data_IF_953116914378
#
_entry.id   IF_953116914378
#
_cell.length_a   1.000
_cell.length_b   1.000
_cell.length_c   1.000
_cell.angle_alpha   90.00
_cell.angle_beta   90.00
_cell.angle_gamma   90.00
#
_symmetry.space_group_name_H-M   'P 1'
#
loop_
_entity.id
_entity.type
_entity.pdbx_description
1 polymer ?
#
# COMPACT_ATOMS: atom_id res chain seq x y z
N UNK A 1 66.11 34.08 -2.23
CA UNK A 1 65.08 33.31 -2.86
C UNK A 1 65.07 32.26 -1.41
N UNK A 2 63.74 32.13 -0.70
CA UNK A 2 62.64 32.34 -1.06
C UNK A 2 61.93 32.03 0.56
N UNK A 3 61.23 33.48 0.80
CA UNK A 3 59.55 33.51 1.35
C UNK A 3 59.24 32.40 2.36
N UNK A 4 58.99 33.03 3.75
CA UNK A 4 57.88 33.60 4.38
C UNK A 4 56.96 32.41 5.35
N UNK A 5 56.63 32.52 6.41
CA UNK A 5 55.22 32.26 7.12
C UNK A 5 54.64 30.93 6.65
N UNK A 6 53.95 29.95 7.75
CA UNK A 6 52.67 30.65 8.70
C UNK A 6 52.47 29.73 9.82
N UNK A 7 52.23 29.66 10.65
CA UNK A 7 51.75 29.29 11.68
C UNK A 7 49.94 28.71 11.27
N UNK A 8 49.82 27.68 12.19
CA UNK A 8 48.47 27.18 12.38
C UNK A 8 48.21 26.08 13.29
N UNK A 9 47.56 26.08 14.39
CA UNK A 9 46.96 24.84 15.16
C UNK A 9 46.27 24.37 14.50
N UNK A 10 45.79 23.13 14.39
CA UNK A 10 44.03 22.30 14.17
C UNK A 10 44.06 21.49 14.70
N UNK A 11 43.97 21.43 16.45
CA UNK A 11 43.28 20.58 16.90
C UNK A 11 41.60 20.02 16.62
N UNK A 12 41.50 18.85 15.92
CA UNK A 12 40.35 18.57 15.20
C UNK A 12 39.92 17.38 16.10
N UNK A 13 39.47 18.04 17.12
CA UNK A 13 38.30 17.07 18.13
C UNK A 13 36.94 17.13 16.93
N UNK A 14 36.99 16.04 16.88
CA UNK A 14 35.31 15.63 15.72
C UNK A 14 35.20 14.51 16.21
N UNK A 15 34.11 14.61 17.44
CA UNK A 15 33.38 13.12 17.63
C UNK A 15 31.98 13.76 16.43
N UNK A 16 32.59 12.98 15.81
CA UNK A 16 31.24 12.55 14.76
C UNK A 16 30.13 11.35 15.55
N UNK A 17 29.42 12.25 15.41
CA UNK A 17 28.08 11.49 16.31
C UNK A 17 27.51 10.65 15.32
N UNK A 18 28.11 9.06 15.40
CA UNK A 18 27.81 8.02 14.48
C UNK A 18 25.94 8.17 14.23
N UNK A 19 25.26 8.15 13.62
CA UNK A 19 23.93 7.93 13.55
C UNK A 19 24.30 6.29 13.36
N UNK A 20 23.19 6.18 14.08
CA UNK A 20 23.23 4.48 14.56
C UNK A 20 23.01 3.69 13.17
N UNK A 21 24.12 3.31 12.95
CA UNK A 21 24.23 2.04 11.67
C UNK A 21 22.43 1.93 11.52
N UNK A 22 22.08 1.67 10.55
CA UNK A 22 20.59 1.60 10.10
C UNK A 22 21.02 0.01 9.19
N UNK A 23 21.38 -1.09 10.13
CA UNK A 23 21.78 -2.36 9.84
C UNK A 23 20.08 -3.18 9.93
N UNK A 24 19.14 -3.08 9.10
CA UNK A 24 17.87 -3.57 9.35
C UNK A 24 16.92 -3.59 8.62
N UNK A 25 15.99 -4.16 8.31
CA UNK A 25 14.64 -4.32 8.01
C UNK A 25 13.78 -4.08 9.12
N UNK A 26 12.90 -2.85 8.94
CA UNK A 26 12.02 -3.16 10.61
C UNK A 26 11.23 -4.13 11.07
N UNK A 27 10.55 -5.38 9.75
CA UNK A 27 10.15 -6.37 10.15
C UNK A 27 11.37 -7.68 10.77
N UNK A 28 12.67 -6.88 10.81
CA UNK A 28 13.50 -8.14 11.82
C UNK A 28 13.43 -7.67 13.40
N UNK A 29 12.64 -6.95 13.68
CA UNK A 29 12.24 -6.06 15.02
C UNK A 29 10.93 -5.75 15.15
N UNK A 30 10.27 -5.87 14.60
CA UNK A 30 8.95 -5.62 14.39
C UNK A 30 8.01 -6.49 13.35
N UNK A 31 7.08 -7.08 14.38
CA UNK A 31 5.93 -8.19 13.61
C UNK A 31 4.59 -6.73 13.22
N UNK A 32 3.87 -6.82 11.85
CA UNK A 32 3.24 -6.03 11.45
C UNK A 32 1.91 -7.36 10.99
N UNK A 33 0.66 -6.95 11.51
CA UNK A 33 -0.14 -7.58 10.91
C UNK A 33 -1.95 -6.95 11.40
N UNK A 34 -2.73 -7.10 10.11
CA UNK A 34 -3.75 -6.56 10.44
C UNK A 34 -4.78 -7.72 10.22
N UNK A 35 -5.39 -7.22 11.85
CA UNK A 35 -5.87 -8.40 12.26
C UNK A 35 -7.89 -8.71 12.38
N UNK A 36 -8.12 -7.34 12.34
CA UNK A 36 -9.50 -7.26 12.37
C UNK A 36 -10.01 -5.91 11.11
N UNK A 37 -11.21 -6.14 10.95
CA UNK A 37 -11.77 -5.04 9.98
C UNK A 37 -13.26 -4.98 10.32
N UNK A 38 -13.87 -3.29 11.05
CA UNK A 38 -14.70 -2.65 11.41
C UNK A 38 -15.71 -2.09 10.22
N UNK A 39 -16.70 -2.23 10.24
CA UNK A 39 -17.41 -0.96 9.38
C UNK A 39 -18.13 0.18 10.19
N UNK A 40 -18.04 1.33 10.17
CA UNK A 40 -18.13 2.20 10.92
C UNK A 40 -19.09 3.31 10.21
N UNK A 41 -19.80 3.72 11.11
CA UNK A 41 -20.77 4.87 10.46
C UNK A 41 -20.42 6.61 10.65
N UNK A 42 -19.76 7.30 9.78
CA UNK A 42 -19.81 8.56 10.08
C UNK A 42 -21.08 9.59 10.67
N UNK A 43 -20.90 9.99 11.92
CA UNK A 43 -22.17 10.38 12.28
C UNK A 43 -22.62 12.04 12.16
N UNK A 44 -22.48 12.14 11.02
CA UNK A 44 -22.52 13.85 10.38
C UNK A 44 -23.96 13.71 9.77
N UNK A 45 -24.96 14.39 10.29
CA UNK A 45 -25.87 14.57 10.00
C UNK A 45 -26.94 14.22 8.34
N UNK A 46 -27.43 13.76 8.33
CA UNK A 46 -28.62 13.31 7.39
C UNK A 46 -28.17 12.42 6.13
N UNK A 47 -26.41 11.57 5.95
CA UNK A 47 -26.39 10.57 5.09
C UNK A 47 -25.43 9.56 6.20
N UNK A 48 -25.69 8.57 6.13
CA UNK A 48 -25.20 7.45 6.72
C UNK A 48 -24.24 6.94 5.81
N UNK A 49 -22.67 7.04 5.95
CA UNK A 49 -21.88 6.84 4.60
C UNK A 49 -21.16 6.06 5.91
N UNK A 50 -21.29 4.84 5.49
CA UNK A 50 -20.04 3.42 5.93
C UNK A 50 -19.14 3.40 5.26
N UNK A 51 -17.63 3.16 6.29
CA UNK A 51 -16.47 3.11 5.85
C UNK A 51 -15.67 1.73 6.33
N UNK A 52 -15.09 0.79 5.79
CA UNK A 52 -14.81 -0.04 6.45
C UNK A 52 -13.04 0.62 7.49
N UNK A 53 -13.00 0.03 8.34
CA UNK A 53 -11.62 0.60 8.89
C UNK A 53 -11.01 -0.91 9.55
N UNK A 54 -9.29 -1.00 9.06
CA UNK A 54 -8.79 -1.90 9.42
C UNK A 54 -7.59 -2.23 10.60
N UNK A 55 -7.55 -2.86 11.59
CA UNK A 55 -6.76 -2.67 12.73
C UNK A 55 -5.88 -3.42 12.22
N UNK A 56 -4.59 -2.64 12.83
CA UNK A 56 -3.36 -2.62 12.26
C UNK A 56 -2.88 -2.78 13.89
N UNK A 57 -2.06 -4.33 13.86
CA UNK A 57 -1.12 -4.35 15.30
C UNK A 57 -0.24 -4.65 15.18
N UNK A 58 0.28 -4.25 15.98
CA UNK A 58 2.45 -3.98 15.81
C UNK A 58 2.49 -4.76 16.73
N UNK A 59 3.67 -5.60 16.69
CA UNK A 59 4.51 -6.03 17.90
C UNK A 59 5.65 -5.82 17.50
N UNK A 60 6.54 -5.62 19.03
CA UNK A 60 7.69 -5.41 19.19
C UNK A 60 8.39 -6.66 19.45
N UNK A 61 9.43 -7.38 18.46
CA UNK A 61 9.99 -8.51 18.78
C UNK A 61 11.47 -8.63 19.66
N UNK A 62 12.19 -7.63 19.23
CA UNK A 62 13.36 -7.32 19.64
C UNK A 62 13.14 -6.45 20.76
N UNK A 63 13.23 -6.85 21.98
CA UNK A 63 13.84 -5.91 23.20
C UNK A 63 14.70 -4.93 23.30
N UNK A 64 15.63 -5.06 22.70
CA UNK A 64 16.85 -4.55 22.23
C UNK A 64 17.03 -3.31 21.02
N UNK A 65 16.03 -3.23 20.62
CA UNK A 65 15.96 -1.59 19.46
C UNK A 65 15.40 -0.91 20.57
N UNK A 66 16.41 -0.09 20.56
CA UNK A 66 16.12 1.10 21.52
C UNK A 66 15.56 2.35 21.31
N UNK A 67 15.33 2.44 19.98
CA UNK A 67 14.65 3.56 19.60
C UNK A 67 12.82 3.35 20.11
N UNK A 68 12.67 2.10 20.91
CA UNK A 68 11.19 2.08 21.60
C UNK A 68 11.49 1.99 23.11
N UNK A 69 12.01 3.18 23.66
CA UNK A 69 11.53 3.58 25.14
C UNK A 69 10.24 3.70 25.72
N UNK A 70 10.09 2.45 26.09
CA UNK A 70 8.96 2.10 27.43
C UNK A 70 7.42 2.84 26.59
N UNK A 71 6.69 2.12 25.83
CA UNK A 71 5.17 1.89 26.18
C UNK A 71 4.63 1.12 25.36
N UNK A 72 3.88 0.18 25.73
CA UNK A 72 3.25 -1.18 25.14
C UNK A 72 3.39 -1.98 24.13
N UNK A 73 4.25 -3.43 24.28
CA UNK A 73 4.39 -4.03 23.71
C UNK A 73 3.52 -4.76 22.44
N UNK A 74 2.46 -3.95 22.78
CA UNK A 74 1.22 -4.47 20.87
C UNK A 74 1.02 -2.94 21.05
N UNK A 75 0.93 -2.30 20.14
CA UNK A 75 0.27 -1.30 19.64
C UNK A 75 -0.84 -1.34 18.83
N UNK A 76 -2.31 -0.97 18.89
CA UNK A 76 -3.74 -1.93 18.31
C UNK A 76 -4.21 -0.18 17.73
N UNK A 77 -3.93 -0.11 16.32
CA UNK A 77 -4.22 1.51 15.49
C UNK A 77 -5.50 1.15 14.17
N UNK A 78 -6.45 2.01 14.69
CA UNK A 78 -7.27 1.79 13.48
C UNK A 78 -7.01 2.48 12.07
N UNK A 79 -7.11 2.36 11.04
CA UNK A 79 -6.89 3.31 9.79
C UNK A 79 -8.08 2.37 8.58
N UNK A 80 -8.28 3.72 7.93
CA UNK A 80 -9.27 3.76 6.85
C UNK A 80 -8.31 3.31 5.35
N UNK A 81 -8.83 2.67 4.33
CA UNK A 81 -8.16 2.76 3.50
C UNK A 81 -7.71 3.87 2.78
N UNK A 82 -8.91 4.53 2.53
CA UNK A 82 -8.07 6.26 1.63
C UNK A 82 -6.93 7.09 2.98
N UNK A 83 -6.62 6.61 4.18
CA UNK A 83 -5.15 6.87 4.80
C UNK A 83 -4.35 6.24 4.21
N UNK A 84 -4.43 4.80 3.83
CA UNK A 84 -3.22 3.97 2.96
C UNK A 84 -3.00 5.01 1.74
N UNK A 85 -4.04 5.11 1.14
CA UNK A 85 -3.84 5.88 0.19
C UNK A 85 -3.20 7.28 -0.12
N UNK A 86 -3.47 7.81 1.04
CA UNK A 86 -2.96 9.11 1.40
C UNK A 86 -1.19 8.86 1.79
N UNK A 87 -0.97 7.93 2.62
CA UNK A 87 0.74 7.63 2.90
C UNK A 87 1.53 7.42 1.58
N UNK A 88 0.78 7.01 0.80
CA UNK A 88 1.14 6.15 -0.58
C UNK A 88 1.48 7.60 -1.58
N UNK A 89 0.39 8.05 -1.78
CA UNK A 89 0.74 9.77 -1.93
C UNK A 89 2.06 10.44 -1.89
N UNK A 90 2.13 10.39 -0.29
CA UNK A 90 3.09 11.27 0.26
C UNK A 90 4.58 10.51 -0.36
N UNK A 91 4.67 9.11 0.30
CA UNK A 91 6.03 8.04 -0.43
C UNK A 91 6.08 8.45 -1.68
N UNK A 92 5.75 8.50 -2.68
CA UNK A 92 5.89 8.66 -4.00
C UNK A 92 6.46 9.70 -4.37
N UNK A 93 6.07 10.73 -3.67
CA UNK A 93 6.06 12.17 -3.96
C UNK A 93 7.49 12.73 -3.11
N UNK A 94 7.86 11.66 -1.90
CA UNK A 94 9.29 11.92 -1.15
C UNK A 94 10.43 11.10 -1.83
N UNK A 95 10.14 9.69 -2.37
CA UNK A 95 11.26 8.45 -2.64
C UNK A 95 10.68 8.54 -4.06
N UNK A 96 10.54 9.51 -5.26
CA UNK A 96 10.43 9.43 -6.90
C UNK A 96 11.35 7.88 -7.67
N UNK A 97 12.49 7.47 -6.87
CA UNK A 97 13.66 6.53 -7.07
C UNK A 97 13.02 5.58 -6.89
N UNK A 98 12.21 4.71 -5.85
CA UNK A 98 11.66 4.16 -4.90
C UNK A 98 10.61 3.33 -5.33
N UNK A 99 10.43 2.01 -5.93
CA UNK A 99 9.36 1.08 -6.88
C UNK A 99 8.35 0.96 -5.61
N UNK A 100 6.96 2.06 -5.47
CA UNK A 100 6.45 1.59 -4.45
C UNK A 100 5.24 0.54 -4.53
N UNK A 101 5.27 -0.69 -3.90
CA UNK A 101 3.82 -1.48 -3.84
C UNK A 101 2.84 -0.70 -4.49
N UNK A 102 2.05 -1.41 -5.14
CA UNK A 102 0.50 -1.10 -5.45
C UNK A 102 -0.11 -1.59 -4.65
N UNK A 103 -1.84 -0.45 -3.95
CA UNK A 103 -2.47 -0.57 -3.26
C UNK A 103 -3.63 -1.35 -3.31
N UNK A 104 -4.28 -2.55 -3.02
CA UNK A 104 -5.33 -3.20 -3.29
C UNK A 104 -6.28 -2.26 -3.94
N UNK A 105 -7.28 -3.15 -4.79
CA UNK A 105 -8.30 -2.06 -5.61
C UNK A 105 -9.25 -1.48 -4.97
N UNK A 106 -9.45 -0.12 -4.62
CA UNK A 106 -10.52 1.07 -4.43
C UNK A 106 -11.91 -0.03 -4.61
N UNK A 107 -12.23 -0.78 -5.42
CA UNK A 107 -13.78 -1.41 -6.01
C UNK A 107 -13.35 -2.77 -6.22
N UNK A 108 -14.55 -3.94 -6.04
CA UNK A 108 -14.23 -5.14 -6.09
C UNK A 108 -14.76 -5.16 -7.40
N UNK A 109 -13.92 -5.49 -8.11
CA UNK A 109 -13.46 -5.76 -9.51
C UNK A 109 -13.59 -7.32 -9.97
N UNK A 110 -14.30 -8.44 -9.49
CA UNK A 110 -14.16 -9.33 -9.52
C UNK A 110 -15.28 -10.11 -10.47
N UNK A 111 -14.85 -10.15 -11.69
CA UNK A 111 -15.37 -10.54 -12.74
C UNK A 111 -15.96 -11.84 -12.65
N UNK A 112 -15.50 -12.79 -12.01
CA UNK A 112 -15.22 -14.39 -11.55
C UNK A 112 -16.62 -14.66 -11.39
N UNK A 113 -17.79 -14.28 -10.43
CA UNK A 113 -18.86 -14.46 -9.94
C UNK A 113 -19.90 -14.18 -10.96
N UNK A 114 -20.37 -14.65 -11.91
CA UNK A 114 -21.36 -14.08 -12.71
C UNK A 114 -22.59 -14.17 -12.11
N UNK A 115 -22.50 -14.53 -10.92
CA UNK A 115 -23.82 -13.37 -9.56
C UNK A 115 -23.30 -12.50 -9.16
N UNK A 116 -23.08 -10.92 -10.19
CA UNK A 116 -22.92 -9.97 -9.89
C UNK A 116 -24.42 -9.31 -9.09
N UNK A 117 -24.36 -9.23 -8.08
CA UNK A 117 -25.20 -9.02 -7.41
C UNK A 117 -24.65 -8.07 -5.98
N UNK A 118 -23.10 -8.07 -5.79
CA UNK A 118 -22.73 -7.74 -4.76
C UNK A 118 -21.45 -6.87 -5.10
N UNK A 119 -21.69 -5.85 -5.78
CA UNK A 119 -20.79 -4.51 -5.75
C UNK A 119 -20.96 -4.15 -4.58
N UNK A 120 -20.65 -4.53 -3.40
CA UNK A 120 -21.16 -3.74 -1.90
C UNK A 120 -19.56 -3.91 -1.17
N UNK A 121 -18.87 -2.82 -1.04
CA UNK A 121 -17.59 -2.54 -0.46
C UNK A 121 -17.69 -3.19 0.79
N UNK A 122 -18.49 -4.21 1.60
CA UNK A 122 -18.81 -4.74 2.45
C UNK A 122 -18.93 -5.89 2.65
N UNK A 123 -18.69 -6.55 1.21
CA UNK A 123 -19.08 -7.73 0.92
C UNK A 123 -17.10 -8.55 1.69
N UNK A 124 -17.38 -9.16 2.28
CA UNK A 124 -16.56 -10.07 3.28
C UNK A 124 -15.73 -10.57 2.46
N UNK A 125 -15.48 -11.03 1.27
CA UNK A 125 -14.95 -11.40 0.36
C UNK A 125 -13.77 -10.73 0.02
N UNK A 126 -14.23 -9.62 -0.30
CA UNK A 126 -13.45 -7.84 -0.72
C UNK A 126 -12.87 -7.27 0.35
N UNK A 127 -13.44 -7.06 1.56
CA UNK A 127 -12.90 -6.63 2.57
C UNK A 127 -11.58 -7.46 3.12
N UNK A 128 -11.80 -8.87 2.89
CA UNK A 128 -10.33 -9.75 3.25
C UNK A 128 -9.16 -9.69 2.34
N UNK A 129 -9.92 -9.82 0.86
CA UNK A 129 -9.16 -9.88 -0.19
C UNK A 129 -8.15 -8.23 0.00
N UNK A 130 -8.93 -7.23 0.65
CA UNK A 130 -8.11 -5.58 0.95
C UNK A 130 -7.16 -6.04 2.07
N UNK A 131 -7.72 -6.40 3.13
CA UNK A 131 -6.98 -6.60 3.93
C UNK A 131 -5.65 -7.26 3.79
N UNK A 132 -5.50 -8.41 3.47
CA UNK A 132 -4.19 -9.12 2.90
C UNK A 132 -3.65 -8.18 1.80
N UNK A 133 -3.77 -7.92 0.98
CA UNK A 133 -3.29 -6.82 0.48
C UNK A 133 -2.46 -5.41 1.00
N UNK A 134 -3.68 -4.93 2.35
CA UNK A 134 -3.03 -4.18 2.77
C UNK A 134 -1.92 -4.45 3.56
N UNK A 135 -1.85 -5.58 4.39
CA UNK A 135 -1.05 -5.86 5.45
C UNK A 135 0.17 -6.54 4.61
N UNK A 136 0.13 -6.83 3.07
CA UNK A 136 1.22 -6.84 2.09
C UNK A 136 2.38 -5.96 1.75
N UNK A 137 1.35 -4.59 1.59
CA UNK A 137 1.67 -3.45 1.36
C UNK A 137 2.57 -2.91 2.48
N UNK A 138 1.83 -2.82 3.77
CA UNK A 138 2.81 -2.78 4.85
C UNK A 138 3.88 -3.72 5.16
N UNK A 139 4.05 -4.93 5.21
CA UNK A 139 5.22 -5.51 5.20
C UNK A 139 5.90 -4.96 4.25
N UNK A 140 6.03 -4.76 2.43
CA UNK A 140 6.69 -3.90 1.62
C UNK A 140 7.70 -3.30 2.04
N UNK A 141 6.52 -1.81 2.77
CA UNK A 141 7.39 -0.89 3.52
C UNK A 141 8.51 -1.19 4.26
N UNK A 142 7.85 -2.10 4.93
CA UNK A 142 8.90 -2.53 6.23
C UNK A 142 10.15 -2.55 5.65
N UNK A 143 9.91 -3.88 4.86
CA UNK A 143 11.51 -4.72 4.09
C UNK A 143 11.86 -3.61 3.98
N UNK A 144 11.94 -2.82 3.28
CA UNK A 144 12.83 -1.60 2.15
C UNK A 144 13.67 -0.57 3.47
N UNK A 145 15.11 -0.89 3.34
CA UNK A 145 16.00 0.04 4.22
C UNK A 145 15.52 1.55 3.83
N UNK A 146 15.50 2.21 3.17
CA UNK A 146 15.09 3.69 3.25
C UNK A 146 13.36 3.92 3.59
N UNK A 147 12.71 2.94 3.84
CA UNK A 147 11.28 3.35 3.69
C UNK A 147 11.07 3.39 4.95
N UNK A 148 11.59 2.27 5.72
CA UNK A 148 11.21 1.80 6.94
C UNK A 148 11.09 2.33 8.38
N UNK A 149 12.03 4.02 7.88
CA UNK A 149 12.71 4.55 9.04
C UNK A 149 11.87 5.90 8.51
N UNK A 150 10.78 6.35 7.58
CA UNK A 150 10.37 6.59 7.31
C UNK A 150 9.50 7.56 8.85
N UNK A 151 9.36 8.64 8.82
CA UNK A 151 8.45 9.34 9.98
C UNK A 151 7.18 9.59 9.64
N UNK A 152 6.70 9.39 8.80
CA UNK A 152 5.06 9.33 8.65
C UNK A 152 5.02 8.12 8.50
N UNK A 153 5.71 7.28 7.76
CA UNK A 153 5.56 5.46 8.25
C UNK A 153 5.17 5.31 10.26
N UNK A 154 6.19 5.34 10.20
CA UNK A 154 6.26 4.81 11.71
C UNK A 154 5.42 5.55 12.93
N UNK A 155 4.49 7.11 12.34
CA UNK A 155 3.50 7.42 12.75
C UNK A 155 2.33 7.15 12.54
N UNK A 156 2.11 6.71 11.16
CA UNK A 156 1.18 5.89 10.77
C UNK A 156 0.64 4.82 11.32
N UNK A 157 1.49 3.60 12.10
CA UNK A 157 1.73 2.57 12.87
C UNK A 157 1.38 3.06 14.37
N UNK A 158 2.18 4.23 14.81
CA UNK A 158 1.61 4.30 16.24
C UNK A 158 0.97 5.24 16.85
N UNK A 159 0.61 6.32 15.65
CA UNK A 159 -0.28 7.33 16.31
C UNK A 159 -1.82 6.85 16.26
N UNK A 160 -2.80 6.78 17.58
CA UNK A 160 -4.01 6.46 17.67
C UNK A 160 -4.63 7.78 16.49
N UNK A 161 -4.76 9.24 17.38
CA UNK A 161 -5.43 10.47 16.69
C UNK A 161 -4.36 11.09 16.19
N UNK A 162 -4.11 11.81 15.76
CA UNK A 162 -3.23 13.30 14.82
C UNK A 162 -2.38 12.80 13.80
N UNK A 163 -2.83 12.01 12.76
CA UNK A 163 -1.93 11.27 11.90
C UNK A 163 -2.02 11.84 10.74
N UNK A 164 -3.63 12.85 10.60
CA UNK A 164 -3.92 13.85 9.64
C UNK A 164 -3.37 14.99 9.78
N UNK A 165 -2.67 15.21 10.86
CA UNK A 165 -2.34 16.89 11.31
C UNK A 165 -1.03 16.45 10.62
N UNK A 166 -0.49 15.38 11.25
CA UNK A 166 1.29 14.77 11.13
C UNK A 166 1.13 14.53 9.06
N UNK A 167 0.36 14.25 8.72
CA UNK A 167 0.36 14.13 7.13
C UNK A 167 0.51 15.04 6.37
N UNK A 168 -0.49 16.34 6.70
CA UNK A 168 -0.66 17.47 6.73
C UNK A 168 0.62 18.34 6.91
N UNK A 169 1.02 18.05 8.07
CA UNK A 169 2.63 18.78 8.20
C UNK A 169 3.51 18.05 7.36
N UNK A 170 3.99 16.98 7.28
CA UNK A 170 4.91 16.31 6.48
C UNK A 170 4.98 16.74 4.82
N UNK A 171 3.60 16.79 4.31
CA UNK A 171 3.17 17.12 3.27
C UNK A 171 3.84 19.12 2.86
N UNK A 172 3.15 19.60 4.08
CA UNK A 172 3.58 21.16 3.99
C UNK A 172 4.64 21.59 3.98
N UNK A 173 5.69 20.48 4.62
CA UNK A 173 7.50 20.33 4.83
C UNK A 173 8.07 20.09 3.55
N UNK A 174 7.74 19.44 3.19
CA UNK A 174 8.05 18.34 1.71
C UNK A 174 7.50 19.48 0.79
N UNK A 175 6.58 20.35 0.65
CA UNK A 175 6.31 21.02 -0.24
C UNK A 175 6.91 22.69 -0.32
N UNK A 176 8.02 22.29 0.79
CA UNK A 176 9.14 24.02 1.12
C UNK A 176 10.69 23.97 0.11
N UNK A 177 10.14 22.72 -0.05
CA UNK A 177 11.64 22.63 -1.42
C UNK A 177 10.92 22.70 -2.76
N UNK A 178 9.85 23.03 -3.25
CA UNK A 178 9.68 23.41 -4.75
C UNK A 178 8.38 24.86 -4.28
N UNK A 179 8.73 25.74 -4.91
CA UNK A 179 8.09 27.00 -5.39
C UNK A 179 7.58 27.93 -4.59
N UNK A 180 8.10 28.99 -4.51
CA UNK A 180 7.62 30.17 -4.16
C UNK A 180 6.44 30.52 -5.01
N UNK A 181 4.91 30.54 -4.38
CA UNK A 181 3.92 31.26 -4.79
C UNK A 181 3.19 32.00 -4.17
N UNK A 182 3.12 33.43 -3.63
CA UNK A 182 2.09 34.03 -3.06
C UNK A 182 0.43 33.19 -3.33
N UNK A 183 -0.17 32.95 -2.52
CA UNK A 183 -1.42 33.30 -2.12
C UNK A 183 -2.18 32.89 -1.05
N UNK A 184 -2.26 33.93 -0.01
CA UNK A 184 -3.07 33.42 1.41
C UNK A 184 -4.89 33.69 0.66
N UNK A 185 -5.84 32.60 1.00
CA UNK A 185 -7.06 32.96 1.10
C UNK A 185 -7.87 31.15 1.15
N UNK A 186 -7.74 30.77 2.50
CA UNK A 186 -9.02 29.89 2.37
C UNK A 186 -9.82 28.78 0.98
N UNK A 187 -9.97 27.64 2.33
CA UNK A 187 -10.96 26.79 1.64
C UNK A 187 -10.80 26.17 0.51
N UNK A 188 -9.74 25.34 -0.18
CA UNK A 188 -9.25 24.87 -1.09
C UNK A 188 -8.64 24.01 -0.24
N UNK A 189 -8.05 23.18 0.40
CA UNK A 189 -7.20 22.28 0.68
C UNK A 189 -7.79 21.01 1.21
N UNK A 190 -9.35 20.54 1.00
CA UNK A 190 -10.10 19.84 1.01
C UNK A 190 -10.81 19.11 -0.37
N UNK A 191 -10.90 20.27 -1.24
CA UNK A 191 -10.97 19.61 -2.84
C UNK A 191 -9.52 19.55 -3.77
N UNK A 192 -8.65 19.46 -2.58
CA UNK A 192 -7.14 19.06 -3.50
C UNK A 192 -6.94 17.65 -3.50
N UNK A 193 -7.96 16.34 -2.97
CA UNK A 193 -7.92 15.21 -2.86
C UNK A 193 -7.96 15.07 -4.84
N UNK A 194 -8.28 16.03 -5.14
CA UNK A 194 -8.46 15.51 -7.37
C UNK A 194 -6.93 15.99 -7.89
N UNK A 195 -5.77 17.12 -6.88
CA UNK A 195 -4.79 17.86 -7.53
C UNK A 195 -3.29 17.59 -7.29
N UNK A 196 -2.97 16.46 -7.05
CA UNK A 196 -1.29 15.83 -6.80
C UNK A 196 -2.04 14.55 -7.36
N UNK A 197 -2.46 14.06 -8.33
CA UNK A 197 -2.76 13.01 -9.30
C UNK A 197 -1.87 14.35 -10.47
N UNK A 198 -1.04 14.21 -10.26
CA UNK A 198 -0.11 15.22 -11.86
C UNK A 198 -0.99 14.69 -12.49
N UNK A 199 -2.44 15.47 -12.96
CA UNK A 199 -3.22 15.26 -14.27
C UNK A 199 -1.67 16.12 -15.43
N UNK A 200 -0.79 14.97 -15.85
CA UNK A 200 -0.16 14.99 -17.21
C UNK A 200 -1.30 14.27 -17.92
N UNK A 201 -2.37 14.85 -18.36
CA UNK A 201 -2.38 14.49 -19.75
C UNK A 201 -1.18 14.88 -20.02
N UNK A 202 -0.52 13.83 -20.34
CA UNK A 202 0.73 13.88 -21.45
C UNK A 202 0.04 14.17 -22.82
N UNK A 203 -0.46 15.43 -22.92
CA UNK A 203 0.18 15.63 -24.59
C UNK A 203 1.49 15.41 -24.68
N UNK A 204 1.10 13.93 -25.40
CA UNK A 204 2.42 14.35 -26.39
C UNK A 204 3.79 14.42 -26.50
N UNK A 205 4.21 14.59 -25.28
CA UNK A 205 5.94 14.96 -25.27
C UNK A 205 6.53 13.96 -24.49
N UNK A 206 6.76 12.78 -25.40
CA UNK A 206 7.83 11.80 -24.45
C UNK A 206 8.84 12.62 -24.34
N UNK A 207 9.76 12.88 -23.59
CA UNK A 207 11.08 13.38 -23.34
C UNK A 207 11.81 12.13 -23.27
N UNK A 208 12.04 11.91 -24.51
CA UNK A 208 13.43 10.70 -24.93
C UNK A 208 14.44 11.48 -24.91
N UNK A 209 15.06 10.82 -23.89
CA UNK A 209 16.45 10.77 -23.15
C UNK A 209 17.14 10.95 -24.52
N UNK A 210 17.70 11.67 -25.51
CA UNK A 210 18.34 11.63 -26.88
C UNK A 210 19.67 10.51 -26.25
N UNK A 211 20.08 9.35 -25.23
CA UNK A 211 21.09 8.64 -24.65
C UNK A 211 20.57 8.31 -23.63
N UNK A 212 19.37 7.07 -23.61
CA UNK A 212 18.95 6.60 -22.13
C UNK A 212 20.63 5.98 -21.82
N UNK A 213 20.61 5.39 -20.46
CA UNK A 213 21.73 4.33 -20.16
C UNK A 213 21.12 2.94 -20.70
N UNK A 214 22.43 2.27 -20.84
CA UNK A 214 21.84 1.26 -21.76
C UNK A 214 21.17 0.03 -20.36
N UNK A 215 21.62 0.42 -19.13
CA UNK A 215 21.18 -1.12 -18.27
C UNK A 215 19.83 -0.61 -18.02
N UNK A 216 19.31 0.84 -18.11
CA UNK A 216 18.43 0.74 -17.94
C UNK A 216 16.93 0.30 -19.33
N UNK A 217 17.86 0.89 -20.01
CA UNK A 217 16.82 0.32 -21.42
C UNK A 217 16.69 -1.34 -21.29
N UNK A 218 17.81 -1.80 -21.13
CA UNK A 218 17.86 -3.48 -20.91
C UNK A 218 16.94 -3.97 -20.14
N UNK A 219 16.87 -3.23 -18.42
CA UNK A 219 15.69 -3.62 -17.23
C UNK A 219 14.27 -3.05 -18.18
N UNK A 220 14.35 -1.75 -18.18
CA UNK A 220 12.95 -1.96 -18.84
C UNK A 220 11.98 -2.83 -20.36
N UNK A 221 13.16 -3.01 -21.54
CA UNK A 221 13.20 -4.43 -22.04
C UNK A 221 12.77 -5.70 -21.13
N UNK A 222 13.56 -5.91 -19.95
CA UNK A 222 13.41 -7.18 -19.07
C UNK A 222 11.42 -7.51 -18.72
N UNK A 223 11.59 -6.05 -18.17
CA UNK A 223 10.54 -6.06 -17.72
C UNK A 223 8.89 -5.68 -18.35
N UNK A 224 8.88 -5.45 -19.34
CA UNK A 224 7.86 -5.47 -19.95
C UNK A 224 7.72 -6.92 -21.08
N UNK A 225 8.71 -7.56 -20.56
CA UNK A 225 8.44 -8.82 -21.13
C UNK A 225 8.20 -9.84 -20.11
N UNK A 226 8.78 -9.63 -19.03
CA UNK A 226 8.23 -10.59 -17.88
C UNK A 226 6.73 -10.03 -17.68
N UNK A 227 5.99 -8.58 -17.82
CA UNK A 227 4.41 -8.50 -17.42
C UNK A 227 4.04 -9.04 -18.71
N UNK A 228 4.16 -9.15 -19.77
CA UNK A 228 3.66 -10.63 -21.08
C UNK A 228 3.54 -11.21 -21.04
N UNK A 229 4.56 -11.78 -19.77
CA UNK A 229 4.52 -13.69 -19.23
C UNK A 229 3.71 -13.45 -18.72
N UNK A 230 3.23 -12.72 -17.62
CA UNK A 230 2.87 -12.86 -15.95
C UNK A 230 1.55 -12.64 -16.41
N UNK A 231 1.16 -11.38 -17.45
CA UNK A 231 0.03 -11.62 -18.26
C UNK A 231 -1.09 -12.71 -18.84
N UNK A 232 -0.02 -13.07 -19.27
CA UNK A 232 -0.34 -14.47 -20.19
C UNK A 232 -0.44 -16.24 -18.93
N UNK A 233 0.29 -16.20 -18.19
CA UNK A 233 -0.05 -16.90 -17.12
C UNK A 233 -1.44 -16.88 -16.04
N UNK A 234 -1.27 -15.55 -15.76
CA UNK A 234 -2.42 -15.15 -15.13
C UNK A 234 -3.60 -14.97 -16.13
N UNK A 235 -3.82 -15.12 -17.54
CA UNK A 235 -5.21 -15.38 -18.36
C UNK A 235 -5.11 -16.77 -18.23
N UNK A 236 -4.35 -17.93 -18.67
CA UNK A 236 -4.63 -19.16 -18.59
C UNK A 236 -5.00 -19.46 -16.99
N UNK A 237 -4.31 -19.08 -15.75
CA UNK A 237 -5.09 -19.38 -14.96
C UNK A 237 -6.64 -19.23 -14.78
N UNK A 238 -6.68 -17.76 -15.19
CA UNK A 238 -8.55 -17.55 -15.07
C UNK A 238 -9.05 -18.39 -15.84
N UNK A 239 -8.45 -18.64 -17.09
CA UNK A 239 -9.40 -19.64 -17.89
C UNK A 239 -9.84 -21.33 -17.42
N UNK A 240 -9.18 -21.03 -16.51
CA UNK A 240 -8.92 -22.67 -15.72
C UNK A 240 -9.64 -22.48 -14.83
N UNK A 241 -9.62 -21.50 -14.39
CA UNK A 241 -11.19 -21.10 -12.50
C UNK A 241 -12.41 -21.44 -13.80
N UNK A 242 -12.57 -20.45 -14.47
CA UNK A 242 -13.95 -20.81 -15.40
C UNK A 242 -14.18 -22.33 -15.72
N UNK A 243 -13.04 -22.87 -15.70
CA UNK A 243 -13.66 -24.52 -16.17
C UNK A 243 -14.42 -25.24 -15.08
N UNK A 244 -13.28 -24.98 -13.85
CA UNK A 244 -13.31 -25.56 -13.17
C UNK A 244 -14.69 -25.13 -12.41
N UNK A 245 -15.21 -24.09 -11.98
CA UNK A 245 -16.51 -23.32 -11.82
C UNK A 245 -17.79 -24.11 -12.69
N UNK A 246 -17.65 -24.52 -14.17
CA UNK A 246 -18.24 -24.75 -15.10
C UNK A 246 -18.42 -26.19 -14.59
N UNK A 247 -17.80 -26.86 -14.42
CA UNK A 247 -17.25 -28.12 -14.07
C UNK A 247 -18.61 -28.78 -12.61
N UNK A 248 -18.10 -28.12 -11.72
CA UNK A 248 -18.51 -28.33 -10.40
C UNK A 248 -20.27 -27.52 -10.48
N UNK A 249 -20.50 -26.95 -11.51
CA UNK A 249 -22.08 -26.90 -11.81
C UNK A 249 -22.88 -27.86 -12.67
N UNK A 250 -21.83 -27.76 -13.67
CA UNK A 250 -22.85 -29.24 -14.30
C UNK A 250 -22.75 -30.25 -12.96
N UNK A 251 -21.93 -30.67 -12.55
CA UNK A 251 -21.91 -31.85 -11.28
C UNK A 251 -22.88 -31.07 -10.55
N UNK A 252 -23.33 -30.58 -10.13
CA UNK A 252 -24.46 -30.34 -9.04
C UNK A 252 -25.62 -30.28 -10.32
N UNK A 253 -25.89 -29.95 -11.16
CA UNK A 253 -27.13 -30.34 -11.92
C UNK A 253 -27.77 -31.78 -12.30
N UNK A 254 -26.10 -32.89 -12.64
CA UNK A 254 -26.39 -33.88 -12.65
C UNK A 254 -27.12 -34.64 -11.12
N UNK A 255 -26.50 -34.26 -9.84
CA UNK A 255 -26.82 -34.52 -8.59
C UNK A 255 -28.36 -34.15 -8.50
N UNK A 256 -28.68 -33.04 -9.00
CA UNK A 256 -30.78 -32.42 -8.44
C UNK A 256 -30.97 -33.71 -9.79
N UNK A 257 -31.02 -34.06 -10.90
CA UNK A 257 -31.41 -34.51 -11.83
C UNK A 257 -31.79 -36.10 -11.06
N UNK A 258 -30.31 -36.72 -10.99
CA UNK A 258 -30.50 -38.02 -10.16
C UNK A 258 -31.54 -38.32 -9.17
N UNK A 259 -31.03 -36.76 -8.22
CA UNK A 259 -31.99 -36.65 -7.16
C UNK A 259 -33.69 -36.99 -7.30
N UNK A 260 -33.97 -36.43 -8.25
CA UNK A 260 -35.45 -36.51 -8.91
C UNK A 260 -35.64 -37.64 -9.37
N UNK A 261 -35.04 -37.79 -10.07
CA UNK A 261 -35.31 -39.59 -10.60
C UNK A 261 -34.91 -41.08 -9.71
N UNK A 262 -34.25 -40.83 -8.59
CA UNK A 262 -34.53 -41.43 -7.71
C UNK A 262 -35.24 -41.75 -6.99
N UNK A 263 -36.38 -40.32 -6.46
CA UNK A 263 -37.37 -40.12 -6.19
C UNK A 263 -38.69 -40.43 -7.06
N UNK A 264 -38.40 -40.40 -8.05
CA UNK A 264 -39.88 -40.86 -9.31
C UNK A 264 -39.54 -42.74 -9.56
N UNK A 265 -38.13 -43.14 -8.66
CA UNK A 265 -38.27 -44.69 -9.59
C UNK A 265 -38.62 -44.91 -7.80
N UNK A 266 -39.96 -46.11 -8.44
CA UNK A 266 -40.25 -47.09 -7.04
C UNK A 266 -39.57 -48.67 -6.88
N UNK A 267 -39.26 -48.82 -8.17
CA UNK A 267 -38.83 -50.42 -8.43
C UNK A 267 -37.39 -49.96 -8.32
N UNK A 268 -36.43 -50.10 -7.30
CA UNK A 268 -35.28 -50.73 -7.20
C UNK A 268 -35.31 -51.09 -6.20
N UNK A 269 -35.16 -52.58 -5.73
CA UNK A 269 -35.15 -53.69 -5.34
C UNK A 269 -35.90 -54.39 -5.49
N UNK A 270 -35.20 -55.47 -6.13
CA UNK A 270 -35.40 -56.46 -5.83
C UNK A 270 -33.93 -57.68 -5.59
#
# INVERSE_FOLDING_TARGET
MTSTDDSDDVTTDANEAKDPEQDGCLLDHMEISIADSEKRTNSSLNIREFYTVYLIETKVTNENWSLVSLQEKLRMVWRRYSEFEQMRVYLQATYPYVILPPLPEKRPTFVWKHEATSTDITDPDFVDRRRVGLENFLHRIASHPSLCYDKLFLSFLRQESGWKETFHQATSSSSSAVVNSSLVGTNTILASGKYFISNSQQQGSSCKLKYPHKQMERLKCYADNLNKSLGAVLRVRCRQADRLYLLHKIHENYGKVLCEWSAIEREMGD
#
